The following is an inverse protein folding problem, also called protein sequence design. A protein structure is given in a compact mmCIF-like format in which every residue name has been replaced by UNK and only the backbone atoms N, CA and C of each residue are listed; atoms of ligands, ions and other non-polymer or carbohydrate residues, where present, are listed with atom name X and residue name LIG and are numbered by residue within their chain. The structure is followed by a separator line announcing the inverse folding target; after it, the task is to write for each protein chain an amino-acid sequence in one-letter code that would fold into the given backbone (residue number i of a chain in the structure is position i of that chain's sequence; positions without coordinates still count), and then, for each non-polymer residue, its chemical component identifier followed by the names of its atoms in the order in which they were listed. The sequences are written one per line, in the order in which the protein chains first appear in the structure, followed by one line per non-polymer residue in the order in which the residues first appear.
data_IF_174763004325
#
_entry.id   IF_174763004325
#
_cell.length_a   1.000
_cell.length_b   1.000
_cell.length_c   1.000
_cell.angle_alpha   90.00
_cell.angle_beta   90.00
_cell.angle_gamma   90.00
#
_symmetry.space_group_name_H-M   'P 1'
#
loop_
_entity.id
_entity.type
_entity.pdbx_description
1 polymer ?
#
# COMPACT_ATOMS: atom_id res chain seq x y z
N UNK A 1 -35.58 24.10 31.34
CA UNK A 1 -36.83 23.01 31.86
C UNK A 1 -37.08 22.19 30.18
N UNK A 2 -37.03 21.19 30.57
CA UNK A 2 -37.60 19.89 30.62
C UNK A 2 -38.20 19.72 28.87
N UNK A 3 -37.64 18.50 28.49
CA UNK A 3 -38.17 17.21 28.18
C UNK A 3 -39.48 16.99 27.13
N UNK A 4 -40.06 16.22 26.54
CA UNK A 4 -39.62 14.90 26.48
C UNK A 4 -39.82 14.67 25.01
N UNK A 5 -39.57 13.05 24.74
CA UNK A 5 -39.59 11.96 23.97
C UNK A 5 -41.01 11.24 23.16
N UNK A 6 -41.21 11.30 22.09
CA UNK A 6 -41.87 10.43 21.50
C UNK A 6 -41.74 9.46 20.52
N UNK A 7 -41.75 8.34 21.14
CA UNK A 7 -41.34 6.59 20.16
C UNK A 7 -42.59 6.35 19.59
N UNK A 8 -42.43 5.73 18.46
CA UNK A 8 -43.61 5.50 18.23
C UNK A 8 -42.76 4.72 16.39
N UNK A 9 -42.66 3.73 15.49
CA UNK A 9 -43.56 2.09 16.11
C UNK A 9 -44.23 2.44 14.94
N UNK A 10 -44.31 1.51 13.65
CA UNK A 10 -44.89 0.66 12.70
C UNK A 10 -44.08 -0.24 11.88
N UNK A 11 -44.55 -1.68 11.94
CA UNK A 11 -44.14 -2.59 11.41
C UNK A 11 -44.57 -2.14 9.65
N UNK A 12 -44.09 -2.55 8.70
CA UNK A 12 -44.77 -3.03 7.77
C UNK A 12 -44.57 -4.69 7.14
N UNK A 13 -45.68 -5.18 6.63
CA UNK A 13 -46.38 -6.93 6.61
C UNK A 13 -45.26 -7.48 5.23
N UNK A 14 -45.92 -8.64 5.50
CA UNK A 14 -45.57 -9.58 4.72
C UNK A 14 -46.17 -10.15 3.55
N UNK A 15 -45.98 -10.28 2.28
CA UNK A 15 -47.81 -10.56 1.70
C UNK A 15 -47.07 -11.38 0.91
N UNK A 16 -47.34 -12.90 1.47
CA UNK A 16 -47.73 -14.38 1.51
C UNK A 16 -48.68 -14.59 0.26
N UNK A 17 -48.06 -15.12 -1.42
CA UNK A 17 -49.63 -15.37 -2.02
C UNK A 17 -49.28 -16.83 -1.97
N UNK A 18 -50.85 -17.39 -1.89
CA UNK A 18 -51.19 -18.77 -1.52
C UNK A 18 -51.55 -19.45 -3.14
N UNK A 19 -51.27 -20.25 -3.05
CA UNK A 19 -51.51 -21.07 -4.15
C UNK A 19 -52.35 -22.67 -3.80
N UNK A 20 -53.61 -22.76 -4.49
CA UNK A 20 -54.34 -24.01 -3.67
C UNK A 20 -54.43 -25.28 -4.49
N UNK A 21 -53.92 -26.68 -3.67
CA UNK A 21 -54.51 -27.72 -4.81
C UNK A 21 -55.26 -28.48 -4.19
N UNK A 22 -56.71 -29.34 -4.71
CA UNK A 22 -57.96 -29.82 -4.19
C UNK A 22 -57.05 -31.53 -4.08
N UNK A 23 -57.58 -31.76 -3.36
CA UNK A 23 -57.79 -33.06 -2.83
C UNK A 23 -58.79 -34.06 -3.65
N UNK A 24 -58.85 -34.95 -4.72
CA UNK A 24 -59.75 -36.00 -5.00
C UNK A 24 -59.67 -37.06 -4.12
N UNK A 25 -60.80 -38.12 -3.58
CA UNK A 25 -60.58 -39.21 -3.05
C UNK A 25 -60.46 -40.32 -4.06
N UNK A 26 -60.10 -41.46 -3.76
CA UNK A 26 -60.60 -42.82 -4.29
C UNK A 26 -61.51 -43.28 -3.47
N UNK A 27 -62.63 -44.47 -4.19
CA UNK A 27 -63.08 -45.45 -3.13
C UNK A 27 -62.39 -46.64 -2.91
N UNK A 28 -62.79 -47.31 -1.92
CA UNK A 28 -62.35 -49.08 -1.36
C UNK A 28 -63.24 -49.47 -2.33
N UNK A 29 -62.55 -50.69 -2.93
CA UNK A 29 -63.66 -51.84 -3.42
C UNK A 29 -63.31 -53.07 -2.79
N UNK A 30 -63.86 -54.13 -2.69
CA UNK A 30 -63.50 -55.44 -1.78
C UNK A 30 -62.83 -56.53 -2.36
N UNK A 31 -62.54 -57.59 -1.31
CA UNK A 31 -61.77 -58.38 -1.97
C UNK A 31 -62.93 -60.01 -2.69
N UNK A 32 -62.09 -60.29 -3.34
CA UNK A 32 -62.68 -61.77 -4.59
C UNK A 32 -61.55 -62.86 -4.33
N UNK A 33 -61.34 -63.62 -4.07
CA UNK A 33 -60.74 -65.29 -4.05
C UNK A 33 -60.04 -65.49 -5.42
N UNK A 34 -59.00 -65.78 -4.58
CA UNK A 34 -57.67 -66.82 -5.72
C UNK A 34 -58.03 -67.61 -6.54
N UNK A 35 -57.43 -68.28 -7.19
CA UNK A 35 -56.82 -69.44 -7.64
C UNK A 35 -55.55 -69.80 -8.23
N UNK A 36 -54.86 -70.40 -7.16
CA UNK A 36 -53.33 -70.83 -7.66
C UNK A 36 -53.05 -71.07 -8.74
N UNK A 37 -51.52 -70.26 -9.37
CA UNK A 37 -50.62 -71.48 -10.04
C UNK A 37 -48.84 -70.56 -10.19
N UNK A 38 -48.28 -71.31 -9.61
CA UNK A 38 -46.90 -71.00 -9.98
C UNK A 38 -46.55 -70.08 -9.94
N UNK A 39 -45.03 -70.03 -9.34
CA UNK A 39 -43.61 -68.97 -8.52
C UNK A 39 -43.33 -69.14 -9.99
N UNK A 40 -43.12 -67.79 -10.63
CA UNK A 40 -42.25 -67.25 -11.16
C UNK A 40 -41.46 -66.27 -10.22
N UNK A 41 -40.20 -66.00 -10.19
CA UNK A 41 -39.66 -65.24 -9.69
C UNK A 41 -39.82 -63.75 -10.39
N UNK A 42 -40.50 -62.67 -10.12
CA UNK A 42 -40.13 -61.54 -11.34
C UNK A 42 -38.46 -61.11 -11.38
N UNK A 43 -37.53 -61.00 -12.75
CA UNK A 43 -36.71 -61.04 -12.95
C UNK A 43 -36.97 -59.38 -12.26
N UNK A 44 -35.78 -58.97 -11.03
CA UNK A 44 -35.67 -57.49 -10.21
C UNK A 44 -35.05 -56.82 -11.99
N UNK A 45 -36.00 -55.44 -11.97
CA UNK A 45 -35.43 -54.54 -12.59
C UNK A 45 -34.29 -54.14 -11.73
N UNK A 46 -33.43 -54.04 -12.37
CA UNK A 46 -32.18 -53.70 -11.40
C UNK A 46 -32.51 -51.85 -11.28
N UNK A 47 -32.51 -51.68 -10.00
CA UNK A 47 -32.76 -50.47 -9.08
C UNK A 47 -31.86 -49.71 -10.21
N UNK A 48 -31.74 -48.92 -10.86
CA UNK A 48 -30.67 -47.91 -11.11
C UNK A 48 -30.72 -47.28 -10.63
N UNK A 49 -29.76 -47.79 -8.91
CA UNK A 49 -28.81 -47.05 -8.65
C UNK A 49 -28.59 -45.05 -8.77
N UNK A 50 -29.03 -44.50 -8.33
CA UNK A 50 -28.96 -43.17 -8.64
C UNK A 50 -27.43 -43.33 -8.35
N UNK A 51 -26.59 -42.84 -9.19
CA UNK A 51 -25.21 -42.60 -8.36
C UNK A 51 -25.36 -41.27 -8.03
N UNK A 52 -24.73 -41.17 -6.88
CA UNK A 52 -24.12 -39.83 -5.86
C UNK A 52 -24.66 -38.53 -7.26
N UNK A 53 -24.95 -37.61 -7.13
CA UNK A 53 -24.81 -36.76 -8.12
C UNK A 53 -23.44 -35.69 -7.49
N UNK A 54 -22.90 -35.43 -7.62
CA UNK A 54 -21.70 -35.07 -7.13
C UNK A 54 -21.24 -33.62 -7.71
N UNK A 55 -20.79 -32.81 -7.26
CA UNK A 55 -20.36 -31.78 -8.31
C UNK A 55 -18.89 -31.87 -8.15
N UNK A 56 -18.20 -32.15 -9.19
CA UNK A 56 -16.90 -32.48 -9.47
C UNK A 56 -16.19 -31.09 -9.64
N UNK A 57 -14.93 -30.69 -8.80
CA UNK A 57 -13.67 -29.75 -9.09
C UNK A 57 -12.58 -30.08 -9.96
N UNK A 58 -13.16 -29.28 -11.14
CA UNK A 58 -12.19 -29.54 -12.51
C UNK A 58 -10.98 -28.93 -11.98
N UNK A 59 -11.20 -27.52 -11.80
CA UNK A 59 -10.18 -26.91 -11.68
C UNK A 59 -10.57 -25.87 -9.89
N UNK A 60 -9.23 -26.28 -8.69
CA UNK A 60 -9.47 -24.79 -8.04
C UNK A 60 -8.89 -23.29 -8.66
N UNK A 61 -9.70 -22.80 -7.89
CA UNK A 61 -9.53 -21.30 -8.00
C UNK A 61 -8.57 -20.51 -7.46
N UNK A 62 -7.83 -19.80 -8.62
CA UNK A 62 -6.77 -18.65 -8.16
C UNK A 62 -7.39 -17.29 -7.48
N UNK A 63 -6.60 -16.94 -6.27
CA UNK A 63 -6.24 -15.59 -6.18
C UNK A 63 -6.05 -14.87 -7.73
N UNK A 64 -6.63 -13.83 -8.11
CA UNK A 64 -5.97 -12.68 -8.94
C UNK A 64 -5.87 -11.27 -8.41
N UNK A 65 -5.60 -10.44 -8.69
CA UNK A 65 -4.88 -9.15 -8.17
C UNK A 65 -3.41 -9.21 -7.39
N UNK A 66 -3.09 -7.80 -7.23
CA UNK A 66 -2.19 -7.80 -6.07
C UNK A 66 -2.55 -7.90 -4.73
N UNK A 67 -1.88 -8.47 -3.90
CA UNK A 67 -2.71 -8.34 -2.56
C UNK A 67 -1.46 -6.99 -2.16
N UNK A 68 -2.27 -6.02 -2.14
CA UNK A 68 -1.75 -4.48 -1.79
C UNK A 68 -3.16 -3.57 -1.16
N UNK A 69 -2.92 -3.01 0.07
CA UNK A 69 -3.71 -2.33 0.54
C UNK A 69 -4.37 -1.15 0.16
N UNK A 70 -5.25 -1.28 -0.51
CA UNK A 70 -5.97 -0.07 -1.35
C UNK A 70 -6.32 -0.83 -2.64
N UNK A 71 -6.09 -1.91 -2.77
CA UNK A 71 -6.17 -2.68 -4.03
C UNK A 71 -7.35 -3.63 -3.92
N UNK A 72 -7.43 -4.70 -5.05
CA UNK A 72 -8.69 -5.55 -5.19
C UNK A 72 -8.07 -6.75 -5.41
N UNK A 73 -8.85 -7.73 -4.78
CA UNK A 73 -8.59 -9.15 -5.19
C UNK A 73 -10.17 -10.14 -5.63
N UNK A 74 -9.56 -10.96 -6.35
CA UNK A 74 -10.92 -11.63 -7.28
C UNK A 74 -10.34 -13.02 -7.40
N UNK A 75 -11.58 -14.19 -7.26
CA UNK A 75 -11.17 -15.37 -7.13
C UNK A 75 -11.93 -15.61 -8.71
N UNK A 76 -10.81 -16.53 -9.28
CA UNK A 76 -10.85 -16.88 -10.89
C UNK A 76 -10.64 -18.51 -10.99
N UNK A 77 -10.58 -18.51 -12.61
CA UNK A 77 -9.88 -19.95 -13.21
C UNK A 77 -10.10 -21.39 -12.66
N UNK A 78 -11.34 -21.04 -12.19
CA UNK A 78 -12.16 -22.66 -11.30
C UNK A 78 -12.61 -23.20 -12.59
N UNK A 79 -12.99 -24.33 -12.39
CA UNK A 79 -14.44 -24.93 -12.98
C UNK A 79 -14.48 -25.93 -12.81
N UNK A 80 -15.96 -26.28 -12.41
CA UNK A 80 -17.15 -27.80 -11.64
C UNK A 80 -17.39 -28.20 -12.71
N UNK A 81 -17.89 -29.11 -12.46
CA UNK A 81 -18.56 -30.29 -13.45
C UNK A 81 -19.92 -30.65 -12.75
N UNK A 82 -21.16 -30.55 -13.12
CA UNK A 82 -22.09 -30.89 -12.56
C UNK A 82 -23.46 -31.38 -13.76
N UNK A 83 -22.69 -32.56 -14.45
CA UNK A 83 -24.02 -32.98 -15.86
C UNK A 83 -25.42 -32.70 -16.31
N UNK A 84 -25.14 -32.04 -16.72
CA UNK A 84 -26.79 -31.81 -17.22
C UNK A 84 -27.83 -30.75 -16.18
N UNK A 85 -26.53 -30.01 -15.26
CA UNK A 85 -27.16 -29.19 -14.33
C UNK A 85 -26.71 -27.40 -14.41
N UNK A 86 -27.20 -26.90 -13.69
CA UNK A 86 -27.01 -25.17 -13.84
C UNK A 86 -26.01 -25.10 -12.18
N UNK A 87 -25.02 -24.70 -12.40
CA UNK A 87 -24.32 -24.11 -11.00
C UNK A 87 -24.38 -22.89 -10.95
N UNK A 88 -24.79 -22.71 -9.19
CA UNK A 88 -24.94 -21.41 -8.52
C UNK A 88 -23.22 -21.29 -7.93
N UNK A 89 -22.74 -20.40 -7.53
CA UNK A 89 -21.39 -20.39 -6.66
C UNK A 89 -21.70 -19.22 -5.54
N UNK A 90 -21.10 -19.99 -4.50
CA UNK A 90 -20.86 -18.65 -3.00
C UNK A 90 -19.37 -18.61 -3.12
N UNK A 91 -19.04 -17.38 -2.78
CA UNK A 91 -17.78 -16.89 -2.66
C UNK A 91 -17.55 -16.70 -0.97
N UNK A 92 -16.17 -16.93 -0.63
CA UNK A 92 -16.14 -16.53 0.83
C UNK A 92 -14.72 -16.27 1.09
N UNK A 93 -14.11 -15.25 1.91
CA UNK A 93 -12.65 -14.86 2.24
C UNK A 93 -12.35 -14.90 3.51
N UNK A 94 -11.54 -15.45 4.09
CA UNK A 94 -10.98 -16.24 5.33
C UNK A 94 -9.93 -15.57 5.86
N UNK A 95 -9.53 -14.38 7.14
CA UNK A 95 -8.54 -14.52 7.47
C UNK A 95 -8.16 -15.75 7.74
N UNK A 96 -7.02 -15.79 7.46
CA UNK A 96 -6.30 -17.39 8.06
C UNK A 96 -5.79 -17.52 9.85
N UNK A 97 -6.36 -16.42 10.51
CA UNK A 97 -5.59 -16.29 11.59
C UNK A 97 -7.03 -16.18 12.84
N UNK A 98 -7.94 -16.15 12.48
CA UNK A 98 -9.10 -16.35 13.34
C UNK A 98 -10.15 -17.02 12.68
N UNK A 99 -10.37 -17.32 11.29
CA UNK A 99 -11.25 -17.71 10.47
C UNK A 99 -12.84 -17.18 9.89
N UNK A 100 -13.11 -16.03 10.23
CA UNK A 100 -13.86 -15.02 10.23
C UNK A 100 -14.16 -15.12 8.89
N UNK A 101 -15.63 -14.86 8.23
CA UNK A 101 -16.11 -15.05 6.81
C UNK A 101 -16.29 -13.52 6.99
N UNK A 102 -14.88 -12.73 6.31
CA UNK A 102 -15.23 -10.84 5.97
C UNK A 102 -16.20 -10.90 4.98
N UNK A 103 -17.08 -11.84 4.35
CA UNK A 103 -17.54 -11.61 3.15
C UNK A 103 -18.27 -12.53 2.29
N UNK A 104 -19.44 -12.46 1.78
CA UNK A 104 -19.58 -13.26 0.30
C UNK A 104 -20.00 -12.35 -1.19
N UNK A 105 -18.12 -12.03 -1.65
CA UNK A 105 -18.44 -11.50 -2.50
C UNK A 105 -17.59 -12.13 -3.39
N UNK A 106 -17.08 -11.91 -5.29
CA UNK A 106 -15.84 -12.54 -5.38
C UNK A 106 -15.27 -11.85 -5.78
N UNK A 107 -15.27 -10.26 -5.77
CA UNK A 107 -14.42 -9.43 -5.44
C UNK A 107 -14.15 -9.09 -4.40
N UNK A 108 -13.04 -8.80 -3.76
CA UNK A 108 -12.45 -8.17 -1.88
C UNK A 108 -11.60 -6.93 -2.15
N UNK A 109 -11.86 -5.89 -1.79
CA UNK A 109 -11.33 -4.72 -1.60
C UNK A 109 -10.84 -4.46 -0.62
N UNK A 110 -9.51 -4.40 -0.45
CA UNK A 110 -8.33 -4.96 0.42
C UNK A 110 -8.46 -2.97 1.31
N UNK A 111 -8.47 -3.11 2.23
CA UNK A 111 -9.03 -1.70 3.34
C UNK A 111 -7.40 -1.95 4.29
N UNK A 112 -7.14 -1.02 5.18
CA UNK A 112 -6.14 -0.64 5.63
C UNK A 112 -5.85 -1.91 6.83
N UNK A 113 -6.55 -2.17 7.39
CA UNK A 113 -6.98 -3.41 8.35
C UNK A 113 -6.85 -4.75 7.62
N UNK A 114 -6.36 -4.87 6.18
CA UNK A 114 -6.50 -6.35 5.92
C UNK A 114 -4.32 -6.35 5.88
N UNK A 115 -3.64 -5.28 6.19
CA UNK A 115 -2.39 -5.66 6.03
C UNK A 115 -1.65 -6.60 7.30
N UNK A 116 -0.81 -7.46 6.28
CA UNK A 116 -0.11 -8.56 7.18
C UNK A 116 -0.99 -9.88 7.72
N UNK A 117 -2.13 -9.61 6.87
CA UNK A 117 -3.43 -10.70 7.15
C UNK A 117 -2.99 -11.72 5.89
N UNK A 118 -3.48 -12.84 6.14
CA UNK A 118 -3.29 -14.15 5.30
C UNK A 118 -4.42 -14.39 5.05
N UNK A 119 -4.84 -13.75 3.61
CA UNK A 119 -6.26 -13.96 3.19
C UNK A 119 -6.08 -15.37 2.48
N UNK A 120 -6.85 -16.34 2.44
CA UNK A 120 -7.84 -17.55 1.82
C UNK A 120 -8.85 -16.66 1.39
N UNK A 121 -9.02 -17.90 -0.16
CA UNK A 121 -10.76 -17.40 -0.82
C UNK A 121 -10.72 -19.05 -1.04
N UNK A 122 -12.56 -18.99 -1.14
CA UNK A 122 -13.36 -20.51 -1.28
C UNK A 122 -14.01 -19.99 -2.14
N UNK A 123 -14.49 -20.83 -3.44
CA UNK A 123 -16.02 -21.06 -4.13
C UNK A 123 -16.32 -22.08 -3.59
N UNK A 124 -17.68 -21.78 -3.51
CA UNK A 124 -18.34 -23.36 -3.29
C UNK A 124 -19.30 -23.49 -4.24
N UNK A 125 -19.67 -24.49 -4.94
CA UNK A 125 -20.77 -25.13 -6.00
C UNK A 125 -21.56 -25.51 -5.67
N UNK A 126 -22.93 -25.51 -5.62
CA UNK A 126 -24.30 -25.56 -5.52
C UNK A 126 -24.90 -26.02 -7.02
N UNK A 127 -25.83 -27.15 -7.10
CA UNK A 127 -26.74 -27.44 -8.07
C UNK A 127 -27.98 -28.37 -7.07
N UNK A 128 -29.28 -27.88 -7.26
CA UNK A 128 -30.73 -28.68 -6.77
C UNK A 128 -30.35 -29.56 -6.16
N UNK A 129 -30.37 -30.75 -6.93
CA UNK A 129 -30.16 -32.50 -6.36
C UNK A 129 -28.55 -32.69 -6.02
N UNK A 130 -27.50 -31.83 -5.78
CA UNK A 130 -26.15 -32.67 -5.52
C UNK A 130 -25.86 -31.57 -4.37
N UNK A 131 -25.03 -32.46 -3.48
CA UNK A 131 -24.13 -31.68 -2.46
C UNK A 131 -23.26 -30.81 -3.16
N UNK A 132 -23.12 -29.77 -2.30
CA UNK A 132 -22.17 -28.53 -2.40
C UNK A 132 -20.34 -29.06 -2.19
N UNK A 133 -19.71 -28.43 -3.07
CA UNK A 133 -18.68 -28.56 -3.05
C UNK A 133 -17.75 -27.08 -2.90
N UNK A 134 -16.77 -27.28 -2.12
CA UNK A 134 -16.03 -26.49 -2.11
C UNK A 134 -14.62 -26.59 -2.50
N UNK A 135 -13.93 -25.34 -2.85
CA UNK A 135 -12.73 -25.38 -3.58
C UNK A 135 -11.93 -24.17 -3.14
N UNK A 136 -10.53 -24.59 -2.21
CA UNK A 136 -9.97 -23.08 -1.72
C UNK A 136 -9.05 -23.20 -2.85
N UNK A 137 -8.68 -21.41 -2.88
CA UNK A 137 -7.48 -20.95 -3.53
C UNK A 137 -6.51 -20.74 -2.44
N UNK A 138 -4.91 -21.27 -2.72
CA UNK A 138 -4.10 -21.09 -2.10
C UNK A 138 -4.11 -19.32 -1.81
N UNK A 139 -3.38 -19.23 -0.43
CA UNK A 139 -3.43 -18.25 0.19
C UNK A 139 -2.36 -17.12 -0.50
N UNK A 140 -2.81 -15.90 0.49
CA UNK A 140 -2.03 -14.49 -0.30
C UNK A 140 -1.88 -13.62 1.12
N UNK A 141 -0.53 -13.06 0.98
CA UNK A 141 -0.20 -12.16 2.44
C UNK A 141 -0.74 -10.71 1.94
N UNK A 142 -1.48 -10.34 2.44
CA UNK A 142 -1.59 -8.54 2.04
C UNK A 142 -0.86 -7.19 2.62
N UNK A 143 -0.21 -6.55 1.80
CA UNK A 143 0.71 -6.29 1.68
C UNK A 143 0.70 -4.15 1.75
N UNK A 144 1.66 -3.32 1.91
CA UNK A 144 1.05 -2.22 1.72
C UNK A 144 2.52 -1.83 0.54
N UNK A 145 2.34 -0.22 -0.44
CA UNK A 145 3.61 -0.09 -0.70
C UNK A 145 4.31 1.04 0.53
N UNK A 146 3.76 1.43 1.41
CA UNK A 146 4.35 2.47 2.25
C UNK A 146 4.22 1.64 3.67
N UNK A 147 5.22 2.21 4.52
CA UNK A 147 5.16 1.99 5.91
C UNK A 147 3.77 2.17 6.80
N UNK A 148 3.15 3.54 6.15
CA UNK A 148 1.94 3.63 6.70
C UNK A 148 0.58 2.82 6.61
N UNK A 149 -0.24 2.19 7.79
CA UNK A 149 -1.43 1.49 7.36
C UNK A 149 -2.44 2.00 6.45
N UNK A 150 -2.42 3.57 5.74
CA UNK A 150 -3.29 3.27 4.74
C UNK A 150 -3.06 3.95 3.27
N UNK A 151 -1.11 3.17 2.89
CA UNK A 151 -0.79 3.46 1.57
C UNK A 151 -0.75 4.67 1.32
N UNK A 152 0.27 5.64 2.19
CA UNK A 152 -0.13 7.13 2.14
C UNK A 152 1.45 7.80 1.89
N UNK A 153 2.06 8.64 1.26
CA UNK A 153 2.85 9.44 1.68
C UNK A 153 3.29 9.72 2.81
N UNK A 154 4.70 9.50 3.06
CA UNK A 154 5.46 9.04 4.33
C UNK A 154 6.53 10.25 4.55
N UNK A 155 7.20 10.75 5.33
CA UNK A 155 8.23 11.50 6.30
C UNK A 155 8.55 10.32 7.34
N UNK A 156 10.08 10.43 7.53
CA UNK A 156 10.65 9.76 8.46
C UNK A 156 10.81 10.77 9.62
N UNK A 157 10.95 10.85 10.99
CA UNK A 157 11.76 11.50 11.44
C UNK A 157 12.31 10.71 12.58
N UNK A 158 13.86 11.72 12.84
CA UNK A 158 14.48 11.20 14.09
C UNK A 158 14.17 11.83 15.35
N UNK A 159 14.01 11.31 16.05
CA UNK A 159 13.96 11.58 17.73
C UNK A 159 15.82 11.65 18.67
N UNK A 160 15.59 12.78 19.25
CA UNK A 160 16.78 13.02 19.95
C UNK A 160 17.58 11.59 20.64
N UNK A 161 15.99 10.42 20.93
CA UNK A 161 16.89 8.89 21.89
C UNK A 161 17.32 8.04 20.85
N UNK A 162 16.99 8.85 19.29
CA UNK A 162 17.63 7.48 18.22
C UNK A 162 16.12 6.94 17.73
N UNK A 163 15.24 7.06 18.58
CA UNK A 163 13.70 6.21 17.65
C UNK A 163 13.38 6.88 16.31
N UNK A 164 13.20 6.19 15.39
CA UNK A 164 12.42 6.58 14.12
C UNK A 164 11.09 6.92 13.82
N UNK A 165 10.76 7.56 13.88
CA UNK A 165 8.92 8.30 13.79
C UNK A 165 8.70 8.19 12.19
N UNK A 166 7.41 7.45 11.96
CA UNK A 166 6.75 7.25 10.98
C UNK A 166 5.49 8.31 11.01
N UNK A 167 5.34 9.29 10.14
CA UNK A 167 4.64 10.61 10.23
C UNK A 167 3.43 10.11 8.77
N UNK A 168 2.48 9.71 9.33
CA UNK A 168 1.92 9.38 7.72
C UNK A 168 0.98 10.90 7.40
N UNK A 169 0.99 11.11 6.09
CA UNK A 169 0.11 12.18 5.53
C UNK A 169 -1.72 11.98 5.89
N UNK A 170 -2.43 12.86 6.11
CA UNK A 170 -3.63 12.52 6.26
C UNK A 170 -4.04 13.30 4.66
N UNK A 171 -5.01 12.96 3.61
CA UNK A 171 -5.78 13.84 2.43
C UNK A 171 -6.23 15.47 3.67
N UNK A 172 -6.35 15.96 4.29
CA UNK A 172 -6.23 17.16 4.68
C UNK A 172 -5.00 17.63 5.34
N UNK A 173 -4.10 17.06 4.93
CA UNK A 173 -2.67 17.70 5.31
C UNK A 173 -2.24 17.96 6.70
N UNK A 174 -3.01 16.39 7.27
CA UNK A 174 -2.62 16.76 9.36
C UNK A 174 -1.91 14.97 9.03
N UNK A 175 -0.68 15.37 9.91
CA UNK A 175 -0.26 14.29 10.64
C UNK A 175 -0.70 12.93 11.40
N UNK A 176 -0.36 12.10 10.83
CA UNK A 176 -1.34 10.70 12.00
C UNK A 176 -0.15 10.74 12.72
N UNK A 177 -0.89 9.47 13.76
CA UNK A 177 -0.04 9.28 15.20
C UNK A 177 1.40 8.88 14.74
N UNK A 178 2.18 9.53 14.95
CA UNK A 178 3.88 8.62 14.92
C UNK A 178 4.09 7.11 15.85
N UNK A 179 4.31 6.59 14.85
CA UNK A 179 4.81 4.98 15.17
C UNK A 179 6.30 4.99 15.73
N UNK A 180 6.26 4.58 17.01
CA UNK A 180 8.06 4.19 16.55
C UNK A 180 8.15 2.96 15.68
N UNK A 181 9.05 2.47 14.77
CA UNK A 181 9.59 1.11 14.74
C UNK A 181 10.33 0.64 15.48
N UNK A 182 9.60 -0.82 15.55
CA UNK A 182 10.32 -1.52 16.46
C UNK A 182 11.40 -2.04 16.45
N UNK A 183 12.13 -1.19 17.08
CA UNK A 183 13.94 -1.25 17.40
C UNK A 183 14.92 -0.75 17.08
N UNK A 184 15.86 -0.10 18.18
CA UNK A 184 16.62 1.09 17.63
C UNK A 184 17.35 0.77 16.57
N UNK A 185 17.42 1.62 15.59
CA UNK A 185 17.89 1.47 14.14
C UNK A 185 19.71 1.50 14.63
N UNK A 186 20.03 1.43 13.26
CA UNK A 186 21.71 1.30 13.55
C UNK A 186 22.16 2.75 13.57
N UNK A 187 23.29 2.79 14.24
CA UNK A 187 23.87 4.39 14.29
C UNK A 187 24.94 4.38 12.99
N UNK A 188 23.55 5.21 12.03
CA UNK A 188 23.84 5.80 10.88
C UNK A 188 24.12 7.35 11.42
N UNK A 189 25.84 7.20 10.13
CA UNK A 189 25.62 9.22 10.34
C UNK A 189 24.78 9.89 9.68
N UNK A 190 23.63 9.07 8.73
CA UNK A 190 22.85 10.09 7.97
C UNK A 190 21.20 8.67 7.30
N UNK A 191 20.62 9.03 7.28
CA UNK A 191 19.41 8.23 6.42
C UNK A 191 18.00 9.11 5.70
N UNK A 192 18.21 8.73 4.90
CA UNK A 192 16.75 9.34 4.01
C UNK A 192 16.10 7.63 3.47
N UNK A 193 14.34 8.57 2.96
CA UNK A 193 13.47 7.40 2.31
C UNK A 193 13.77 7.49 1.14
N UNK A 194 13.68 6.03 0.48
CA UNK A 194 14.23 6.36 -0.82
C UNK A 194 13.16 5.72 -1.34
N UNK A 195 12.01 6.03 -1.60
CA UNK A 195 10.50 5.14 -1.63
C UNK A 195 11.42 3.88 -2.52
N UNK A 196 10.25 3.72 -3.01
CA UNK A 196 11.03 2.00 -3.70
C UNK A 196 12.08 1.79 -4.61
N UNK A 197 13.38 2.02 -4.06
CA UNK A 197 14.82 2.15 -4.37
C UNK A 197 15.02 0.43 -5.59
N UNK A 198 14.63 -0.39 -5.08
CA UNK A 198 14.33 -1.76 -5.75
C UNK A 198 13.74 -2.32 -6.80
N UNK A 199 12.48 -1.76 -6.83
CA UNK A 199 11.39 -1.93 -7.37
C UNK A 199 10.46 -3.16 -7.58
N UNK A 200 11.05 -3.82 -6.03
CA UNK A 200 9.77 -4.58 -5.47
C UNK A 200 8.20 -3.82 -5.56
N UNK A 201 8.05 -2.84 -4.96
CA UNK A 201 6.96 -1.91 -5.28
C UNK A 201 6.33 -1.19 -3.98
N UNK A 202 7.74 -1.79 -2.90
CA UNK A 202 7.29 -1.60 -1.48
C UNK A 202 8.75 -0.13 -1.15
N UNK A 203 8.12 0.75 -0.38
CA UNK A 203 8.75 1.90 0.09
C UNK A 203 10.50 1.34 0.93
N UNK A 204 11.67 1.57 0.92
CA UNK A 204 12.86 1.38 1.12
C UNK A 204 13.18 2.16 1.89
N UNK A 205 14.65 2.04 2.81
CA UNK A 205 15.32 3.33 3.39
C UNK A 205 17.12 2.85 2.81
N UNK A 206 17.20 4.60 3.23
CA UNK A 206 18.65 4.16 2.89
C UNK A 206 19.47 4.87 4.13
N UNK A 207 20.50 4.30 4.32
CA UNK A 207 21.73 4.43 5.50
C UNK A 207 23.12 4.93 4.90
N UNK A 208 23.33 5.80 5.66
CA UNK A 208 25.02 5.90 5.44
C UNK A 208 26.11 5.79 6.49
N UNK A 209 26.91 5.06 7.21
CA UNK A 209 27.17 4.42 8.30
C UNK A 209 28.60 6.12 8.01
N UNK A 210 28.99 5.85 9.29
CA UNK A 210 30.34 6.63 9.90
C UNK A 210 31.85 5.82 9.01
N UNK A 211 31.73 4.53 8.78
CA UNK A 211 32.68 4.25 8.03
C UNK A 211 32.58 4.21 6.34
N UNK A 212 31.51 5.39 5.86
CA UNK A 212 31.01 5.24 4.44
C UNK A 212 30.60 4.01 3.26
N UNK A 213 30.08 3.26 4.07
CA UNK A 213 28.82 2.46 3.67
C UNK A 213 28.02 2.77 3.49
N UNK A 214 27.20 2.61 2.55
CA UNK A 214 25.69 3.01 1.79
C UNK A 214 24.76 1.99 2.11
N UNK A 215 23.89 1.24 2.78
CA UNK A 215 22.50 0.13 2.62
C UNK A 215 22.04 0.99 2.79
N UNK A 216 21.13 -0.11 1.73
CA UNK A 216 19.70 -0.14 1.43
C UNK A 216 18.85 -1.39 2.59
N UNK A 217 18.05 -0.98 2.69
CA UNK A 217 17.36 -1.28 4.19
C UNK A 217 15.52 -1.51 3.61
N UNK A 218 15.64 -2.92 2.05
CA UNK A 218 14.23 -2.61 1.48
C UNK A 218 12.79 -3.18 2.72
N UNK A 219 12.12 -2.16 2.06
CA UNK A 219 11.08 -2.62 2.63
C UNK A 219 10.11 -3.94 2.77
N UNK A 220 9.76 -4.53 3.76
CA UNK A 220 8.80 -5.52 3.79
C UNK A 220 7.02 -5.43 3.44
N UNK A 221 6.71 -4.08 3.49
CA UNK A 221 5.45 -3.75 3.22
C UNK A 221 4.56 -3.97 4.37
N UNK A 222 5.10 -4.10 5.82
CA UNK A 222 4.21 -4.59 6.67
C UNK A 222 4.67 -3.91 7.94
N UNK A 223 5.62 -2.48 7.60
CA UNK A 223 6.05 -1.57 8.01
C UNK A 223 6.87 -1.80 9.15
N UNK A 224 7.72 -2.68 8.41
CA UNK A 224 9.43 -3.14 8.22
C UNK A 224 10.24 -2.71 7.37
N UNK A 225 11.66 -3.73 7.56
CA UNK A 225 12.57 -3.99 6.92
C UNK A 225 13.03 -5.28 6.71
N UNK A 226 13.61 -5.57 5.19
CA UNK A 226 14.20 -7.30 5.12
C UNK A 226 15.29 -6.78 5.73
N UNK A 227 16.57 -7.40 4.69
CA UNK A 227 17.75 -8.01 5.35
C UNK A 227 18.60 -6.85 4.53
N UNK A 228 19.49 -5.76 5.08
CA UNK A 228 20.26 -4.59 4.47
C UNK A 228 21.43 -5.49 3.46
N UNK A 229 21.26 -4.08 2.24
CA UNK A 229 22.52 -5.02 1.21
C UNK A 229 23.11 -3.70 1.27
N UNK A 230 24.89 -4.08 0.97
CA UNK A 230 25.56 -2.65 0.84
C UNK A 230 25.18 -2.32 -0.77
N UNK A 231 24.90 -1.05 -1.05
CA UNK A 231 24.64 0.04 -2.46
C UNK A 231 26.00 0.20 -2.70
N UNK A 232 26.73 0.69 -1.80
CA UNK A 232 27.97 2.01 -1.72
C UNK A 232 28.95 1.79 -0.63
N UNK A 233 30.01 1.85 -1.06
CA UNK A 233 31.53 2.09 0.19
C UNK A 233 32.39 3.14 -0.36
N UNK A 234 33.39 3.97 0.07
CA UNK A 234 34.31 4.68 0.38
C UNK A 234 33.40 6.33 0.38
N UNK A 235 32.19 6.38 0.89
CA UNK A 235 31.81 7.62 1.11
C UNK A 235 31.95 8.44 2.75
N UNK A 236 33.72 8.53 2.71
CA UNK A 236 33.90 8.66 4.16
C UNK A 236 33.76 10.18 3.79
N UNK A 237 34.29 10.96 2.79
CA UNK A 237 34.36 12.22 2.44
C UNK A 237 33.25 12.90 1.98
N UNK A 238 32.37 12.27 1.72
CA UNK A 238 30.60 12.53 1.65
C UNK A 238 30.20 13.58 2.57
N UNK A 239 29.55 14.78 2.53
CA UNK A 239 28.99 15.60 3.65
C UNK A 239 28.10 15.18 4.08
N UNK A 240 26.99 15.06 2.65
CA UNK A 240 25.42 14.58 3.21
C UNK A 240 25.15 13.89 1.49
N UNK A 241 24.18 13.32 1.76
CA UNK A 241 23.44 12.59 0.19
C UNK A 241 21.72 13.03 0.68
N UNK A 242 20.95 12.76 -0.38
CA UNK A 242 19.21 13.17 -0.73
C UNK A 242 19.12 12.58 -1.72
N UNK A 243 17.70 11.92 -2.05
CA UNK A 243 17.16 10.80 -2.82
C UNK A 243 16.58 11.67 -3.97
N UNK A 244 16.49 12.19 -4.95
CA UNK A 244 15.65 12.68 -5.45
C UNK A 244 14.08 11.93 -6.50
N UNK A 245 14.48 11.07 -6.50
CA UNK A 245 14.34 9.93 -6.99
C UNK A 245 14.93 10.03 -8.42
N UNK A 246 13.49 9.61 -9.31
CA UNK A 246 14.47 9.46 -10.75
C UNK A 246 15.00 10.18 -11.35
N UNK A 247 15.97 10.92 -11.60
CA UNK A 247 16.76 12.23 -11.71
C UNK A 247 16.97 12.38 -13.09
N UNK A 248 17.93 11.16 -13.57
CA UNK A 248 18.36 10.84 -14.92
C UNK A 248 16.99 10.25 -15.95
N UNK A 249 15.82 10.10 -15.57
CA UNK A 249 14.86 9.80 -16.63
C UNK A 249 14.97 8.68 -16.95
N UNK A 250 15.57 7.50 -15.96
CA UNK A 250 15.84 6.09 -16.72
C UNK A 250 14.61 5.30 -15.92
N UNK A 251 13.94 5.84 -14.91
CA UNK A 251 12.50 4.94 -14.07
C UNK A 251 12.89 4.00 -12.78
N UNK A 252 14.62 4.73 -12.62
CA UNK A 252 14.67 4.10 -11.13
C UNK A 252 15.76 5.60 -10.40
N UNK A 253 14.88 5.04 -8.91
CA UNK A 253 15.83 6.39 -7.78
C UNK A 253 17.27 6.37 -8.14
N UNK A 254 17.52 7.47 -7.69
CA UNK A 254 19.54 8.35 -7.79
C UNK A 254 19.57 8.56 -6.47
N UNK A 255 20.66 8.87 -6.29
CA UNK A 255 21.20 9.07 -5.00
C UNK A 255 22.17 10.83 -5.87
N UNK A 256 21.91 11.49 -4.53
CA UNK A 256 22.97 12.61 -5.37
C UNK A 256 23.93 12.61 -3.67
N UNK A 257 25.00 13.08 -4.02
CA UNK A 257 25.82 13.08 -2.76
C UNK A 257 26.55 14.58 -3.11
N UNK A 258 26.46 15.25 -2.08
CA UNK A 258 27.75 16.39 -1.70
C UNK A 258 28.96 16.11 -1.10
N UNK A 259 29.93 16.84 -1.80
CA UNK A 259 30.90 16.83 -0.67
C UNK A 259 31.63 18.03 -0.31
N UNK A 260 32.66 18.32 0.75
CA UNK A 260 32.78 18.99 1.62
C UNK A 260 33.01 20.40 0.49
N UNK A 261 33.32 20.40 -0.55
CA UNK A 261 33.53 21.65 -2.06
C UNK A 261 32.19 21.80 -1.95
N UNK A 262 31.44 21.17 -1.49
CA UNK A 262 30.23 21.89 -1.59
C UNK A 262 29.64 21.27 -3.39
N UNK A 263 30.55 20.49 -3.92
CA UNK A 263 29.79 19.91 -5.29
C UNK A 263 29.13 18.90 -5.32
N UNK A 264 27.61 18.97 -5.64
CA UNK A 264 26.82 17.76 -5.88
C UNK A 264 26.90 16.92 -7.08
N UNK A 265 27.46 15.56 -6.41
CA UNK A 265 27.83 14.35 -7.70
C UNK A 265 26.20 13.09 -8.00
N UNK A 266 25.93 13.09 -8.61
CA UNK A 266 24.60 12.12 -9.09
C UNK A 266 25.09 10.88 -9.19
N UNK A 267 24.80 10.14 -8.70
CA UNK A 267 24.75 8.21 -8.25
C UNK A 267 23.41 7.86 -9.26
N UNK A 268 23.73 7.36 -10.28
CA UNK A 268 22.81 6.94 -10.56
C UNK A 268 22.34 5.42 -10.41
N UNK A 269 20.81 4.92 -10.45
CA UNK A 269 20.16 3.92 -10.08
C UNK A 269 20.47 2.68 -11.28
N UNK A 270 20.57 1.69 -10.59
CA UNK A 270 21.31 0.62 -11.90
C UNK A 270 20.45 -0.87 -10.80
N UNK A 271 20.70 -1.43 -11.61
CA UNK A 271 20.19 -3.00 -11.35
C UNK A 271 20.78 -4.12 -10.54
N UNK A 272 21.92 -3.61 -9.69
CA UNK A 272 23.14 -4.09 -8.75
C UNK A 272 23.45 -3.14 -7.97
N UNK A 273 22.85 -1.92 -7.98
CA UNK A 273 23.42 -1.17 -7.16
C UNK A 273 23.66 0.48 -7.76
N UNK A 274 24.30 1.60 -7.62
CA UNK A 274 24.50 2.37 -7.74
C UNK A 274 25.90 2.52 -8.80
N UNK A 275 25.70 3.41 -10.50
CA UNK A 275 26.63 3.52 -11.14
C UNK A 275 27.27 4.57 -10.46
N UNK A 276 28.82 4.52 -11.34
CA UNK A 276 29.79 5.61 -11.43
C UNK A 276 29.13 7.14 -11.05
N UNK A 277 29.74 8.10 -10.33
CA UNK A 277 29.23 9.17 -9.88
C UNK A 277 29.02 10.45 -11.20
N UNK A 278 28.31 10.62 -11.29
CA UNK A 278 28.79 12.23 -12.57
C UNK A 278 28.56 13.75 -11.61
N UNK A 279 29.58 14.78 -12.01
CA UNK A 279 29.57 16.30 -11.20
C UNK A 279 27.87 16.97 -12.36
N UNK A 280 27.10 17.45 -10.80
CA UNK A 280 26.04 17.59 -11.64
C UNK A 280 25.99 19.51 -11.27
N UNK A 281 26.58 19.75 -10.15
CA UNK A 281 26.98 20.95 -9.79
C UNK A 281 28.28 20.89 -9.09
N UNK A 282 29.40 21.87 -9.87
CA UNK A 282 29.95 22.70 -9.31
C UNK A 282 30.00 23.22 -7.94
N UNK A 283 31.47 23.36 -7.01
CA UNK A 283 31.37 23.95 -5.53
C UNK A 283 32.08 25.09 -6.47
N UNK A 284 31.35 26.22 -5.39
CA UNK A 284 32.20 27.45 -5.14
C UNK A 284 32.01 28.04 -3.45
N UNK A 285 31.00 27.38 -3.23
CA UNK A 285 30.67 27.32 -1.56
C UNK A 285 30.14 26.40 -1.24
N UNK A 286 29.94 25.58 -0.28
CA UNK A 286 28.82 25.00 0.50
C UNK A 286 27.76 25.74 0.93
N UNK A 287 26.73 24.92 -0.08
CA UNK A 287 25.00 25.76 0.26
C UNK A 287 25.36 24.99 1.81
N UNK A 288 24.85 26.28 2.75
CA UNK A 288 24.14 25.45 4.25
C UNK A 288 23.28 24.54 4.36
N UNK A 289 22.48 24.24 2.97
CA UNK A 289 21.58 23.32 2.73
C UNK A 289 21.30 22.92 1.47
N UNK A 290 21.24 21.58 1.46
CA UNK A 290 20.43 21.37 -0.22
C UNK A 290 19.65 19.88 0.20
N UNK A 291 18.67 19.94 -1.02
CA UNK A 291 17.58 18.65 -0.73
C UNK A 291 16.82 18.67 -1.98
N UNK A 292 15.88 17.69 -2.83
CA UNK A 292 15.56 17.73 -3.76
C UNK A 292 13.81 17.57 -3.28
N UNK A 293 13.20 18.46 -3.37
CA UNK A 293 11.50 18.67 -3.53
C UNK A 293 11.18 17.29 -4.57
N UNK A 294 11.67 16.76 -5.43
CA UNK A 294 10.94 16.29 -6.14
C UNK A 294 10.76 17.17 -7.20
N UNK A 295 9.77 17.02 -8.42
CA UNK A 295 9.30 17.58 -9.69
C UNK A 295 8.70 19.29 -8.90
N UNK A 296 8.92 20.13 -8.75
CA UNK A 296 8.76 21.14 -7.81
C UNK A 296 8.16 22.72 -8.19
N UNK A 297 8.67 22.41 -9.83
CA UNK A 297 8.18 24.00 -10.99
C UNK A 297 7.07 22.90 -12.24
N UNK A 298 7.09 21.67 -11.74
CA UNK A 298 6.15 20.83 -12.71
C UNK A 298 6.13 20.81 -13.95
N UNK A 299 7.81 20.45 -14.51
CA UNK A 299 8.29 20.25 -15.72
C UNK A 299 8.42 18.75 -15.90
N UNK A 300 8.05 17.83 -15.09
CA UNK A 300 7.67 16.50 -15.22
C UNK A 300 9.14 16.06 -14.75
N UNK A 301 10.62 16.49 -13.99
CA UNK A 301 11.61 15.74 -13.76
C UNK A 301 12.11 16.69 -12.14
N UNK A 302 12.39 15.69 -11.41
CA UNK A 302 13.08 16.00 -10.10
C UNK A 302 14.27 17.34 -9.98
N UNK A 303 13.70 18.35 -9.23
CA UNK A 303 14.21 19.60 -8.89
C UNK A 303 15.47 19.68 -7.93
N UNK A 304 16.14 20.46 -7.14
CA UNK A 304 17.21 20.58 -6.56
C UNK A 304 16.73 22.02 -5.69
N UNK A 305 16.58 22.09 -4.98
CA UNK A 305 16.85 23.23 -3.70
C UNK A 305 17.90 23.46 -2.91
N UNK A 306 18.34 24.48 -3.09
CA UNK A 306 19.77 25.19 -2.39
C UNK A 306 19.56 25.76 -1.20
N UNK A 307 19.94 25.80 -0.26
CA UNK A 307 20.24 27.33 0.62
C UNK A 307 21.59 27.64 0.84
N UNK A 308 21.68 29.46 0.40
CA UNK A 308 22.98 29.59 0.78
C UNK A 308 23.00 30.40 2.01
N UNK A 309 24.46 31.00 2.31
CA UNK A 309 24.89 31.03 3.87
C UNK A 309 23.95 32.65 4.30
N UNK A 310 23.39 33.22 3.30
CA UNK A 310 22.19 34.32 3.77
C UNK A 310 20.22 34.13 4.07
N UNK A 311 20.66 32.41 3.86
CA UNK A 311 19.48 31.91 3.92
C UNK A 311 18.40 31.86 2.62
N UNK A 312 19.50 32.35 1.76
CA UNK A 312 18.48 32.30 0.32
C UNK A 312 17.86 31.34 -0.09
N UNK A 313 16.89 30.77 -0.21
CA UNK A 313 16.63 29.43 -1.49
C UNK A 313 17.05 29.60 -2.77
N UNK A 314 17.33 28.96 -3.84
CA UNK A 314 17.79 28.67 -5.13
C UNK A 314 17.00 27.00 -5.24
N UNK A 315 16.42 27.16 -6.35
CA UNK A 315 15.95 26.65 -7.19
C UNK A 315 16.78 26.39 -8.07
N UNK A 316 17.11 24.73 -8.96
CA UNK A 316 18.19 24.33 -9.51
C UNK A 316 17.44 23.31 -10.00
N UNK A 317 16.41 23.48 -11.44
CA UNK A 317 15.79 23.13 -12.26
C UNK A 317 16.56 21.53 -12.17
N UNK A 318 15.62 20.41 -12.68
CA UNK A 318 16.43 19.30 -13.32
C UNK A 318 16.11 19.36 -14.73
N UNK A 319 16.81 18.14 -15.41
CA UNK A 319 16.92 18.85 -16.41
C UNK A 319 16.31 16.79 -17.79
N UNK A 320 16.13 16.03 -16.27
CA UNK A 320 15.48 14.80 -16.81
C UNK A 320 16.66 13.98 -18.00
N UNK A 321 18.05 14.63 -17.26
CA UNK A 321 18.83 13.31 -17.85
C UNK A 321 20.26 13.51 -17.14
N UNK A 322 19.76 13.33 -15.41
CA UNK A 322 20.69 13.43 -14.67
C UNK A 322 21.52 15.09 -14.56
N UNK A 323 21.81 16.16 -14.78
CA UNK A 323 21.51 17.60 -14.82
C UNK A 323 20.95 18.29 -13.88
N UNK A 324 21.53 19.73 -13.92
CA UNK A 324 20.72 20.78 -13.56
C UNK A 324 20.74 22.06 -14.66
N UNK A 325 19.76 22.81 -14.34
CA UNK A 325 19.81 24.00 -15.01
C UNK A 325 20.78 25.07 -14.06
N UNK A 326 21.10 26.44 -14.58
CA UNK A 326 21.20 27.24 -14.12
C UNK A 326 20.23 27.39 -12.52
N UNK A 327 21.04 28.16 -11.40
CA UNK A 327 20.31 28.42 -10.38
C UNK A 327 19.44 29.67 -10.52
N UNK A 328 17.84 29.82 -9.97
CA UNK A 328 17.27 30.84 -10.23
C UNK A 328 16.96 31.13 -8.61
N UNK A 329 16.44 31.88 -8.08
CA UNK A 329 15.89 32.58 -6.82
C UNK A 329 14.61 31.53 -6.40
N UNK A 330 14.30 30.56 -5.70
CA UNK A 330 13.11 30.29 -5.27
C UNK A 330 12.36 31.28 -4.51
N UNK A 331 11.40 31.44 -5.31
CA UNK A 331 10.44 32.63 -5.02
C UNK A 331 10.29 31.99 -3.30
N UNK A 332 9.66 33.78 -2.43
CA UNK A 332 9.18 33.71 -1.10
C UNK A 332 9.36 32.39 -0.61
N UNK A 333 10.13 31.66 -0.45
CA UNK A 333 10.42 30.44 0.69
C UNK A 333 11.60 31.23 1.29
N UNK A 334 10.90 32.05 2.55
CA UNK A 334 11.70 32.75 3.54
C UNK A 334 11.57 31.77 4.97
N UNK A 335 11.99 31.09 5.14
CA UNK A 335 12.15 30.11 6.37
C UNK A 335 13.12 29.70 7.18
N UNK A 336 13.60 30.18 8.62
CA UNK A 336 14.53 29.53 8.44
C UNK A 336 14.26 27.80 9.35
N UNK A 337 14.75 27.24 8.02
CA UNK A 337 14.25 25.68 8.10
C UNK A 337 15.81 25.04 9.23
N UNK A 338 14.96 23.66 9.93
CA UNK A 338 15.84 22.95 10.61
C UNK A 338 15.94 22.02 9.55
N UNK A 339 15.34 21.40 9.28
CA UNK A 339 15.38 20.04 8.61
C UNK A 339 13.95 20.03 7.88
N UNK A 340 13.89 19.25 6.25
CA UNK A 340 12.96 19.40 4.91
C UNK A 340 12.98 17.94 5.38
N UNK A 341 11.51 17.76 5.01
CA UNK A 341 11.37 15.98 4.49
C UNK A 341 10.61 16.40 2.67
N UNK A 342 11.36 15.41 2.02
CA UNK A 342 10.79 15.45 0.72
C UNK A 342 11.78 14.20 -0.38
N UNK A 343 11.06 14.14 -1.38
CA UNK A 343 10.04 14.79 -2.35
C UNK A 343 8.54 14.01 -1.54
N UNK A 344 7.42 14.64 -1.87
CA UNK A 344 6.07 13.88 -1.67
C UNK A 344 5.07 15.03 -1.70
N UNK A 345 4.06 14.73 -2.24
CA UNK A 345 2.66 15.11 -2.38
C UNK A 345 1.97 15.08 -0.85
N UNK A 346 2.04 15.58 0.29
CA UNK A 346 1.65 15.64 1.23
C UNK A 346 0.03 16.05 1.47
N UNK A 347 -0.45 16.62 0.95
CA UNK A 347 -2.05 17.08 0.85
C UNK A 347 -2.90 16.18 -0.04
N UNK A 348 -2.28 15.51 -0.95
CA UNK A 348 -3.11 15.43 -2.38
C UNK A 348 -3.88 15.84 -3.32
N UNK A 349 -3.17 16.95 -3.54
CA UNK A 349 -3.60 17.93 -4.54
C UNK A 349 -2.65 17.47 -5.83
N UNK A 350 -1.44 16.37 -6.16
CA UNK A 350 -0.91 16.58 -7.43
C UNK A 350 0.49 16.93 -7.71
N UNK A 351 0.39 18.05 -6.35
CA UNK A 351 1.86 18.67 -6.39
C UNK A 351 2.80 18.08 -5.21
N UNK A 352 4.02 18.42 -5.70
CA UNK A 352 5.57 18.36 -4.48
C UNK A 352 5.19 19.26 -3.35
N UNK A 353 5.48 18.75 -2.30
CA UNK A 353 4.83 19.64 -1.14
C UNK A 353 6.24 19.67 -0.32
N UNK A 354 6.58 20.64 0.86
CA UNK A 354 7.18 20.47 1.35
C UNK A 354 6.77 20.29 3.37
N UNK A 355 7.64 19.37 4.02
CA UNK A 355 7.17 19.27 5.39
C UNK A 355 8.65 20.05 6.18
N UNK A 356 8.58 21.22 6.48
CA UNK A 356 9.85 21.82 7.75
C UNK A 356 9.26 21.77 8.79
N UNK A 357 10.76 21.52 9.38
CA UNK A 357 10.84 22.02 11.06
C UNK A 357 11.59 23.45 11.22
N UNK A 358 11.11 23.97 11.82
CA UNK A 358 11.28 25.69 12.32
C UNK A 358 12.22 25.54 13.13
N UNK A 359 12.74 26.54 13.56
CA UNK A 359 13.25 26.71 14.73
C UNK A 359 12.93 27.11 16.40
N UNK A 360 11.46 26.91 16.24
CA UNK A 360 10.76 26.81 17.07
C UNK A 360 10.27 25.61 17.77
N UNK A 361 10.57 24.56 16.55
CA UNK A 361 10.33 22.87 16.58
C UNK A 361 8.97 22.96 16.19
N UNK A 362 7.97 23.42 15.64
CA UNK A 362 6.79 23.18 14.58
C UNK A 362 7.24 22.70 13.07
N UNK A 363 6.14 21.74 13.19
CA UNK A 363 6.37 21.13 12.36
C UNK A 363 5.01 21.95 11.21
N UNK A 364 5.57 21.96 9.62
CA UNK A 364 4.68 22.86 8.83
C UNK A 364 4.98 22.17 7.67
N UNK A 365 3.57 22.47 7.27
CA UNK A 365 3.92 21.91 5.76
C UNK A 365 3.43 22.83 5.03
N UNK A 366 4.33 23.24 3.85
CA UNK A 366 4.35 24.52 2.88
C UNK A 366 3.67 23.89 1.55
N UNK A 367 2.69 23.70 1.30
CA UNK A 367 1.55 23.55 0.03
C UNK A 367 2.74 23.73 -1.11
N UNK A 368 3.38 22.83 -2.32
CA UNK A 368 3.56 22.92 -3.36
C UNK A 368 2.66 23.69 -4.02
N UNK A 369 2.98 24.39 -4.50
CA UNK A 369 2.25 25.87 -6.34
C UNK A 369 2.39 25.25 -7.57
N UNK A 370 3.29 23.94 -7.77
CA UNK A 370 4.23 23.48 -9.12
C UNK A 370 4.55 24.82 -10.07
N UNK A 371 5.19 25.40 -9.54
CA UNK A 371 5.78 26.81 -10.21
C UNK A 371 7.00 27.22 -9.66
N UNK A 372 7.55 26.14 -9.04
CA UNK A 372 8.86 26.98 -8.31
C UNK A 372 8.78 27.83 -7.13
N UNK A 373 7.29 27.49 -6.32
CA UNK A 373 7.26 28.21 -5.39
C UNK A 373 5.99 27.48 -4.68
N UNK A 374 5.94 28.11 -3.06
CA UNK A 374 5.36 27.49 -1.70
C UNK A 374 3.77 28.49 -1.48
N UNK A 375 2.58 27.87 -1.13
CA UNK A 375 1.47 27.94 -0.33
C UNK A 375 2.42 29.00 0.69
N UNK A 376 0.66 28.94 1.41
CA UNK A 376 1.15 29.78 2.85
C UNK A 376 1.49 28.33 3.85
N UNK A 377 2.18 28.72 4.89
CA UNK A 377 2.49 27.47 5.48
C UNK A 377 1.36 26.99 7.11
N UNK A 378 0.89 25.65 6.61
CA UNK A 378 -0.24 25.09 7.27
C UNK A 378 1.17 24.59 8.53
N UNK A 379 0.27 24.82 9.76
CA UNK A 379 1.06 24.29 10.75
C UNK A 379 0.14 22.79 11.38
N UNK A 380 1.29 21.88 11.20
CA UNK A 380 1.21 20.70 11.41
C UNK A 380 1.13 20.15 12.69
N UNK A 381 1.56 21.24 13.88
CA UNK A 381 1.90 20.75 15.05
C UNK A 381 3.03 20.69 15.56
N UNK A 382 3.23 20.66 16.72
CA UNK A 382 4.76 20.54 17.45
C UNK A 382 5.10 19.26 17.30
N UNK A 383 6.47 18.94 16.90
CA UNK A 383 7.00 17.70 16.96
C UNK A 383 7.31 16.99 18.19
N UNK A 384 6.75 17.40 19.20
CA UNK A 384 7.31 17.22 20.65
C UNK A 384 8.17 18.09 20.41
N UNK A 385 8.97 17.66 22.11
CA UNK A 385 10.45 17.91 22.33
C UNK A 385 11.36 17.27 21.91
N UNK A 386 11.11 16.29 21.07
CA UNK A 386 12.15 15.27 20.75
C UNK A 386 13.04 15.28 19.27
N UNK A 387 12.04 15.21 17.78
CA UNK A 387 12.21 15.89 16.61
C UNK A 387 13.79 16.58 16.47
N UNK A 388 14.64 16.00 15.68
CA UNK A 388 15.80 16.33 15.45
C UNK A 388 16.38 16.28 14.05
N UNK A 389 15.67 15.51 13.17
CA UNK A 389 16.06 15.10 11.97
C UNK A 389 14.36 15.36 11.14
N UNK A 390 14.34 15.23 9.94
CA UNK A 390 13.38 14.68 9.46
C UNK A 390 13.83 14.13 7.67
N UNK A 391 13.65 13.33 7.31
CA UNK A 391 13.77 12.83 6.11
C UNK A 391 12.43 12.26 4.79
#
# INVERSE_FOLDING_TARGET
MAHAQARGGQHRLAGIVCVLCLFVPQPALEAGKLPSHSTSTPAAVPAVGLVPRDIEIVSPPVIAGEPVVGGQLSLEGFEFSAPGSVLTYDYSWRDALDGHPDGYHRVLSLTPDWRGVTLSGNVEASADDYETTPAQAPPVRVYSRTFSPENRSEFFARMRDGSLWFVPSSPAGRLGTASTGAGKWPAARAMDSAGDFDGDGRHDILTLHRNGVLLLHPGDGYGGTTHPRVLGSGWTGVRDFFLPGDFDGDSRPDVITRDNGGALWLHRGGASGLRPRTLILHGSRPPARVFSPGDFDGDGTADIISQDAAGRFWLLAGTGSGQVEDPVPAGRVRFRVMSVATPGDFNADGRSDLIVLNAAGMLLLLPGTGDGTTGFPVPLGLAGRGVVELF
#
